data_IF_647103241234
#
_entry.id   IF_647103241234
#
_cell.length_a   1.000
_cell.length_b   1.000
_cell.length_c   1.000
_cell.angle_alpha   90.00
_cell.angle_beta   90.00
_cell.angle_gamma   90.00
#
_symmetry.space_group_name_H-M   'P 1'
#
loop_
_entity.id
_entity.type
_entity.pdbx_description
1 polymer ?
#
# COMPACT_ATOMS: atom_id res chain seq x y z
N UNK A 1 37.76 4.54 45.56
CA UNK A 1 37.21 5.33 44.49
C UNK A 1 36.03 5.12 45.48
N UNK A 2 35.86 6.64 46.08
CA UNK A 2 34.63 7.05 47.17
C UNK A 2 33.84 6.48 46.22
N UNK A 3 32.16 5.96 46.83
CA UNK A 3 31.02 5.80 45.89
C UNK A 3 30.27 6.90 45.46
N UNK A 4 30.07 8.06 46.63
CA UNK A 4 29.60 9.09 46.75
C UNK A 4 29.52 9.86 44.80
N UNK A 5 31.29 9.65 44.59
CA UNK A 5 32.19 10.28 43.34
C UNK A 5 31.84 9.43 42.27
N UNK A 6 31.35 8.43 42.44
CA UNK A 6 31.07 7.43 41.12
C UNK A 6 30.16 7.55 40.80
N UNK A 7 29.04 7.92 41.70
CA UNK A 7 27.42 7.96 41.21
C UNK A 7 27.09 9.24 40.92
N UNK A 8 27.94 10.47 40.93
CA UNK A 8 27.60 11.47 40.51
C UNK A 8 28.40 11.51 39.15
N UNK A 9 29.68 11.14 38.73
CA UNK A 9 29.96 10.97 37.82
C UNK A 9 29.10 9.98 36.97
N UNK A 10 28.08 8.79 36.80
CA UNK A 10 27.42 8.04 36.26
C UNK A 10 26.06 8.85 35.77
N UNK A 11 25.87 10.14 36.86
CA UNK A 11 24.53 10.83 36.67
C UNK A 11 24.70 11.73 36.07
N UNK A 12 25.93 12.58 35.67
CA UNK A 12 26.52 13.68 34.84
C UNK A 12 26.93 13.03 33.42
N UNK A 13 27.14 11.80 33.37
CA UNK A 13 27.55 11.10 31.82
C UNK A 13 26.19 10.91 31.29
N UNK A 14 25.28 10.08 31.82
CA UNK A 14 24.13 9.62 31.63
C UNK A 14 23.43 10.63 31.22
N UNK A 15 23.12 11.48 31.53
CA UNK A 15 22.28 12.85 31.44
C UNK A 15 22.79 13.63 30.12
N UNK A 16 24.04 13.36 29.45
CA UNK A 16 25.13 14.31 28.49
C UNK A 16 24.51 13.17 27.64
N UNK A 17 24.69 11.93 27.35
CA UNK A 17 24.01 10.69 26.44
C UNK A 17 22.77 11.08 25.81
N UNK A 18 22.18 10.56 26.89
CA UNK A 18 20.41 10.43 26.97
C UNK A 18 20.07 12.24 26.21
N UNK A 19 20.89 13.11 26.53
CA UNK A 19 20.11 14.54 25.78
C UNK A 19 20.40 14.60 24.13
N UNK A 20 21.68 14.37 23.91
CA UNK A 20 22.28 14.03 22.61
C UNK A 20 21.53 13.50 21.86
N UNK A 21 20.74 11.80 22.15
CA UNK A 21 20.24 11.13 21.68
C UNK A 21 19.08 11.65 21.67
N UNK A 22 17.97 11.91 22.27
CA UNK A 22 16.80 12.45 22.03
C UNK A 22 16.65 13.94 21.25
N UNK A 23 18.04 14.54 21.05
CA UNK A 23 18.15 16.13 20.28
C UNK A 23 18.04 15.43 18.81
N UNK A 24 18.95 14.35 18.33
CA UNK A 24 19.54 13.72 17.23
C UNK A 24 17.87 13.13 16.53
N UNK A 25 17.50 11.81 17.39
CA UNK A 25 16.37 11.34 17.43
C UNK A 25 15.28 12.18 17.19
N UNK A 26 15.05 13.29 18.06
CA UNK A 26 14.01 14.40 17.58
C UNK A 26 13.98 15.28 16.29
N UNK A 27 15.33 15.58 15.96
CA UNK A 27 15.64 16.10 14.66
C UNK A 27 15.72 15.25 13.70
N UNK A 28 15.78 14.11 13.83
CA UNK A 28 15.30 12.68 12.81
C UNK A 28 13.92 12.59 12.56
N UNK A 29 12.96 12.35 13.64
CA UNK A 29 11.72 12.67 13.68
C UNK A 29 11.09 14.06 13.67
N UNK A 30 11.72 14.79 13.48
CA UNK A 30 11.14 16.36 12.94
C UNK A 30 11.09 16.23 11.45
N UNK A 31 12.53 15.79 10.86
CA UNK A 31 12.85 15.24 9.47
C UNK A 31 11.44 14.66 8.99
N UNK A 32 11.46 13.42 9.73
CA UNK A 32 10.11 12.41 8.91
C UNK A 32 9.10 13.03 9.13
N UNK A 33 8.70 13.87 10.06
CA UNK A 33 6.94 14.36 10.21
C UNK A 33 7.56 15.95 9.34
N UNK A 34 8.24 16.64 9.20
CA UNK A 34 8.10 17.61 8.37
C UNK A 34 8.18 16.88 6.56
N UNK A 35 9.01 16.21 6.71
CA UNK A 35 8.51 15.07 5.17
C UNK A 35 7.14 14.92 5.06
N UNK A 36 6.62 14.07 6.14
CA UNK A 36 4.77 14.07 5.99
C UNK A 36 4.06 15.17 6.36
N UNK A 37 4.58 16.06 6.79
CA UNK A 37 3.28 17.36 6.91
C UNK A 37 3.50 17.96 5.51
N UNK A 38 5.40 18.06 4.87
CA UNK A 38 5.37 18.33 3.72
C UNK A 38 5.04 17.74 2.27
N UNK A 39 4.42 16.35 2.80
CA UNK A 39 3.59 15.60 1.95
C UNK A 39 2.28 15.88 2.41
N UNK A 40 1.59 15.72 3.45
CA UNK A 40 0.26 16.20 3.71
C UNK A 40 0.01 17.83 3.51
N UNK A 41 0.51 18.34 3.34
CA UNK A 41 0.74 20.00 3.13
C UNK A 41 1.11 20.51 2.11
N UNK A 42 1.92 19.77 1.15
CA UNK A 42 2.35 19.89 -0.74
C UNK A 42 1.39 18.84 -1.33
N UNK A 43 0.77 17.98 -1.00
CA UNK A 43 -0.46 17.09 -1.74
C UNK A 43 -1.56 17.92 -1.67
N UNK A 44 -1.90 18.82 -1.36
CA UNK A 44 -2.45 20.19 -1.62
C UNK A 44 -2.30 20.96 -2.92
N UNK A 45 -0.78 21.08 -2.92
CA UNK A 45 -0.26 22.17 -3.88
C UNK A 45 1.07 21.78 -4.65
N UNK A 46 1.39 20.79 -4.75
CA UNK A 46 2.81 20.56 -5.26
C UNK A 46 2.95 18.95 -5.81
N UNK A 47 1.89 19.03 -6.42
CA UNK A 47 1.89 17.34 -7.34
C UNK A 47 2.66 17.36 -8.67
N UNK A 48 3.47 18.41 -8.96
CA UNK A 48 4.35 18.34 -10.26
C UNK A 48 5.62 18.79 -9.42
N UNK A 49 6.77 17.66 -9.36
CA UNK A 49 8.02 17.75 -9.60
C UNK A 49 8.65 15.96 -9.06
N UNK A 50 8.99 15.27 -10.05
CA UNK A 50 10.34 14.55 -10.43
C UNK A 50 10.04 13.49 -9.78
N UNK A 51 10.14 12.19 -10.17
CA UNK A 51 12.09 11.60 -10.19
C UNK A 51 11.87 10.19 -9.25
N UNK A 52 10.72 9.21 -8.64
CA UNK A 52 10.95 7.97 -8.59
C UNK A 52 10.14 7.48 -9.04
N UNK A 53 10.21 5.94 -9.92
CA UNK A 53 9.27 5.42 -10.91
C UNK A 53 8.03 5.58 -10.38
N UNK A 54 6.43 6.14 -10.40
CA UNK A 54 5.78 6.30 -9.96
C UNK A 54 5.09 4.79 -9.76
N UNK A 55 4.70 4.16 -8.40
CA UNK A 55 4.65 3.23 -7.71
C UNK A 55 3.12 3.32 -8.70
N UNK A 56 3.04 1.88 -9.27
CA UNK A 56 2.17 1.44 -9.87
C UNK A 56 0.20 2.09 -9.01
N UNK A 57 0.33 2.19 -7.68
CA UNK A 57 -0.02 2.68 -6.76
C UNK A 57 -0.27 3.75 -6.06
N UNK A 58 0.61 4.72 -7.14
CA UNK A 58 0.65 6.51 -6.89
C UNK A 58 -0.04 6.96 -8.37
N UNK A 59 -0.34 5.79 -9.05
CA UNK A 59 -0.91 6.35 -10.34
C UNK A 59 -2.60 6.06 -10.23
N UNK A 60 -2.69 5.11 -9.42
CA UNK A 60 -4.20 4.56 -8.66
C UNK A 60 -4.73 5.83 -7.99
N UNK A 61 -3.49 6.20 -7.27
CA UNK A 61 -4.23 7.70 -6.16
C UNK A 61 -4.34 8.90 -7.25
N UNK A 62 -3.89 9.09 -8.01
CA UNK A 62 -4.36 10.29 -9.15
C UNK A 62 -5.36 10.01 -9.91
N UNK A 63 -5.99 8.91 -10.19
CA UNK A 63 -7.20 8.06 -10.95
C UNK A 63 -8.34 8.94 -10.21
N UNK A 64 -8.03 7.40 -9.44
CA UNK A 64 -9.60 7.48 -8.28
C UNK A 64 -9.45 8.70 -6.99
N UNK A 65 -8.20 9.47 -6.92
CA UNK A 65 -8.54 10.75 -6.43
C UNK A 65 -8.75 10.16 -4.73
N UNK A 66 -7.92 8.83 -4.39
CA UNK A 66 -8.23 8.40 -3.13
C UNK A 66 -6.83 7.51 -2.81
N UNK A 67 -6.61 7.09 -1.71
CA UNK A 67 -5.48 6.67 -1.17
C UNK A 67 -5.60 5.04 -1.39
N UNK A 68 -5.00 3.99 -0.73
CA UNK A 68 -5.26 2.59 -0.85
C UNK A 68 -5.64 2.58 0.74
N UNK A 69 -4.89 3.35 2.14
CA UNK A 69 -4.98 3.42 3.12
C UNK A 69 -6.84 4.36 3.22
N UNK A 70 -7.03 4.96 2.86
CA UNK A 70 -8.43 5.71 2.71
C UNK A 70 -9.48 4.64 2.31
N UNK A 71 -9.17 3.70 1.69
CA UNK A 71 -10.22 2.81 0.91
C UNK A 71 -10.45 1.61 1.66
N UNK A 72 -9.30 1.02 2.22
CA UNK A 72 -8.87 0.35 3.26
C UNK A 72 -9.94 0.75 5.04
N UNK A 73 -9.77 2.16 4.78
CA UNK A 73 -10.61 2.59 6.31
C UNK A 73 -11.99 2.95 5.92
N UNK A 74 -12.15 3.27 4.99
CA UNK A 74 -13.92 3.00 4.14
C UNK A 74 -14.63 2.01 4.32
N UNK A 75 -14.23 0.47 3.95
CA UNK A 75 -14.77 -0.53 4.24
C UNK A 75 -13.85 -1.04 5.10
N UNK A 76 -13.63 -0.63 6.40
CA UNK A 76 -13.24 -1.30 7.26
C UNK A 76 -12.07 -2.93 7.59
N UNK A 77 -11.35 -2.42 6.37
CA UNK A 77 -10.88 -3.78 6.50
C UNK A 77 -9.37 -3.62 7.41
N UNK A 78 -9.03 -4.67 7.82
CA UNK A 78 -7.77 -4.85 9.12
C UNK A 78 -6.47 -5.29 7.82
N UNK A 79 -6.61 -5.52 6.88
CA UNK A 79 -5.53 -6.67 6.03
C UNK A 79 -4.75 -5.04 5.42
N UNK A 80 -3.39 -6.01 5.12
CA UNK A 80 -2.44 -5.28 4.69
C UNK A 80 -2.12 -5.36 3.18
N UNK A 81 -3.88 -4.41 2.43
CA UNK A 81 -3.32 -4.82 1.26
C UNK A 81 -2.52 -4.14 0.35
N UNK A 82 -1.13 -3.86 0.65
CA UNK A 82 0.30 -3.06 -0.07
C UNK A 82 0.29 -4.26 -0.71
N UNK A 83 1.51 -4.41 -1.88
CA UNK A 83 2.20 -5.29 -2.70
C UNK A 83 3.20 -6.02 -1.98
N UNK A 84 3.45 -5.11 -0.75
CA UNK A 84 4.33 -5.94 0.47
C UNK A 84 3.98 -6.41 1.34
N UNK A 85 2.28 -6.62 1.85
CA UNK A 85 1.42 -7.30 2.87
C UNK A 85 0.69 -8.34 2.25
N UNK A 86 0.49 -8.19 0.70
CA UNK A 86 -0.22 -9.47 -0.24
C UNK A 86 0.44 -10.19 -0.53
N UNK A 87 1.85 -9.88 -0.94
CA UNK A 87 3.78 -10.64 -1.19
C UNK A 87 3.78 -12.20 -0.49
N UNK A 88 3.02 -11.68 1.08
CA UNK A 88 3.81 -12.89 1.46
C UNK A 88 2.64 -13.50 2.06
N UNK A 89 1.44 -13.00 2.52
CA UNK A 89 -0.27 -13.71 2.44
C UNK A 89 -0.52 -14.37 1.44
N UNK A 90 -0.21 -14.39 0.22
CA UNK A 90 -0.39 -15.22 -1.17
C UNK A 90 -0.46 -16.88 -1.20
N UNK A 91 0.57 -16.81 -0.15
CA UNK A 91 1.44 -18.18 0.29
C UNK A 91 1.10 -19.20 1.25
N UNK A 92 0.21 -18.53 2.46
CA UNK A 92 -0.27 -19.14 3.57
C UNK A 92 -1.75 -19.77 3.20
N UNK A 93 -1.79 -21.07 2.89
CA UNK A 93 -2.84 -21.64 3.20
C UNK A 93 -3.44 -22.02 4.89
N UNK A 94 -4.23 -21.48 5.04
CA UNK A 94 -4.45 -21.43 6.48
C UNK A 94 -6.15 -22.11 5.98
N UNK A 95 -6.04 -23.78 6.34
CA UNK A 95 -7.33 -24.24 7.31
C UNK A 95 -8.66 -24.55 6.79
N UNK A 96 -8.75 -24.04 5.22
CA UNK A 96 -10.01 -24.33 5.14
C UNK A 96 -9.70 -23.99 3.13
N UNK A 97 -9.07 -24.21 2.46
CA UNK A 97 -8.71 -24.27 1.17
C UNK A 97 -8.44 -23.06 0.62
N UNK A 98 -9.47 -22.17 1.06
CA UNK A 98 -9.59 -21.02 1.22
C UNK A 98 -8.31 -20.13 0.88
N UNK A 99 -7.61 -19.26 0.05
CA UNK A 99 -6.60 -18.58 -0.12
C UNK A 99 -6.97 -17.50 0.84
N UNK A 100 -5.74 -16.45 1.96
CA UNK A 100 -6.22 -15.61 2.54
C UNK A 100 -6.63 -14.09 1.65
N UNK A 101 -6.09 -14.16 0.71
CA UNK A 101 -6.88 -13.06 -0.44
C UNK A 101 -8.26 -13.27 -0.64
N UNK A 102 -8.55 -14.75 -0.78
CA UNK A 102 -10.53 -14.62 -0.78
C UNK A 102 -11.14 -14.64 0.52
N UNK A 103 -10.62 -15.02 1.57
CA UNK A 103 -11.25 -14.40 2.82
C UNK A 103 -11.17 -12.57 2.72
N UNK A 104 -10.15 -12.08 2.84
CA UNK A 104 -10.49 -11.01 2.49
C UNK A 104 -11.18 -10.27 1.14
N UNK A 105 -11.56 -11.10 0.32
CA UNK A 105 -12.04 -10.50 -0.89
C UNK A 105 -13.68 -10.67 -0.03
N UNK A 106 -13.59 -11.64 0.02
CA UNK A 106 -15.24 -12.09 0.87
C UNK A 106 -15.55 -10.61 2.12
N UNK A 107 -14.36 -10.69 2.63
CA UNK A 107 -14.86 -9.68 3.92
C UNK A 107 -14.76 -8.03 3.52
N UNK A 108 -14.25 -7.53 2.30
CA UNK A 108 -14.54 -6.35 1.51
C UNK A 108 -15.81 -6.62 0.92
N UNK A 109 -16.58 -7.56 0.03
CA UNK A 109 -17.71 -7.25 -0.23
C UNK A 109 -18.74 -7.24 0.64
N UNK A 110 -18.71 -8.19 1.54
CA UNK A 110 -19.54 -8.21 2.63
C UNK A 110 -19.42 -6.62 3.23
N UNK A 111 -18.56 -6.07 3.59
CA UNK A 111 -18.39 -4.99 4.25
C UNK A 111 -19.10 -3.60 3.21
N UNK A 112 -18.66 -3.98 1.84
CA UNK A 112 -19.32 -3.21 0.98
C UNK A 112 -20.90 -2.77 0.66
N UNK A 113 -21.41 -4.85 0.80
CA UNK A 113 -22.74 -4.40 0.44
C UNK A 113 -23.46 -3.52 1.78
N UNK A 114 -22.82 -4.08 2.77
CA UNK A 114 -23.61 -4.01 4.13
C UNK A 114 -23.52 -2.07 4.59
N UNK A 115 -22.40 -1.44 4.05
CA UNK A 115 -21.89 -0.19 3.84
C UNK A 115 -22.55 0.41 2.79
N UNK A 116 -23.06 0.48 1.90
CA UNK A 116 -23.69 0.78 0.96
C UNK A 116 -25.18 0.94 1.19
N UNK A 117 -25.58 -0.28 1.32
CA UNK A 117 -27.42 -0.88 1.76
C UNK A 117 -27.54 0.59 3.08
N UNK A 118 -26.45 0.56 4.09
CA UNK A 118 -27.21 1.45 5.48
C UNK A 118 -26.81 2.72 4.93
N UNK A 119 -25.87 3.24 3.66
CA UNK A 119 -26.11 4.71 3.12
C UNK A 119 -26.31 4.66 2.17
N UNK A 120 -27.40 4.45 1.79
CA UNK A 120 -28.24 4.32 0.83
C UNK A 120 -28.96 5.88 0.54
N UNK A 121 -28.62 6.63 -0.12
CA UNK A 121 -29.45 8.27 -0.29
C UNK A 121 -31.32 8.06 -0.21
N UNK A 122 -31.61 9.16 0.22
CA UNK A 122 -32.91 9.44 0.05
C UNK A 122 -32.97 9.33 -1.65
N UNK A 123 -34.26 8.48 -1.78
CA UNK A 123 -34.93 8.66 -3.41
C UNK A 123 -35.57 9.81 -3.57
N UNK A 124 -35.37 10.81 -4.53
CA UNK A 124 -35.11 11.44 -5.41
C UNK A 124 -36.99 12.24 -5.11
N UNK A 125 -37.01 13.48 -4.97
CA UNK A 125 -38.12 14.59 -4.63
C UNK A 125 -39.51 13.68 -5.43
N UNK A 126 -40.29 13.35 -4.46
CA UNK A 126 -41.65 12.91 -4.98
C UNK A 126 -41.29 10.93 -5.44
N UNK A 127 -40.46 10.34 -5.30
CA UNK A 127 -40.27 8.61 -4.99
C UNK A 127 -40.42 8.59 -3.40
N UNK A 128 -41.05 7.17 -3.12
CA UNK A 128 -40.48 6.81 -1.74
C UNK A 128 -39.91 5.39 -1.45
N UNK A 129 -39.42 5.49 -0.56
CA UNK A 129 -37.91 4.39 -0.38
C UNK A 129 -36.81 5.74 -0.11
N UNK A 130 -35.54 4.91 -0.32
CA UNK A 130 -34.84 5.35 0.24
C UNK A 130 -33.89 5.48 1.43
N UNK A 131 -32.80 4.97 1.57
CA UNK A 131 -32.25 4.94 2.95
C UNK A 131 -32.12 6.74 3.62
N UNK A 132 -31.69 6.70 4.92
CA UNK A 132 -31.35 8.04 5.29
C UNK A 132 -29.44 8.68 4.66
N UNK A 133 -29.37 7.63 4.37
CA UNK A 133 -27.84 7.89 3.55
C UNK A 133 -27.73 8.93 2.76
N UNK A 134 -26.13 9.23 2.28
CA UNK A 134 -25.97 10.42 1.34
C UNK A 134 -25.34 10.12 0.16
N UNK A 135 -26.02 10.63 -1.10
CA UNK A 135 -25.09 10.32 -2.24
C UNK A 135 -23.58 10.47 -2.22
N UNK A 136 -23.00 11.35 -1.29
CA UNK A 136 -21.27 11.71 -1.29
C UNK A 136 -20.51 10.37 -0.23
N UNK A 137 -21.34 9.70 0.56
CA UNK A 137 -20.84 8.60 1.09
C UNK A 137 -21.05 7.58 0.50
N UNK A 138 -22.52 6.91 -0.07
CA UNK A 138 -22.22 6.24 -0.97
C UNK A 138 -21.38 6.26 -2.35
N UNK A 139 -21.19 7.29 -2.98
CA UNK A 139 -20.39 7.40 -3.95
C UNK A 139 -18.54 7.09 -3.27
N UNK A 140 -18.25 7.76 -2.21
CA UNK A 140 -17.15 7.12 -1.68
C UNK A 140 -16.66 5.23 -1.54
N UNK A 141 -17.96 4.98 -0.54
CA UNK A 141 -17.92 3.95 -0.67
C UNK A 141 -17.48 2.89 -2.07
N UNK A 142 -18.78 3.05 -2.72
CA UNK A 142 -18.15 2.61 -4.44
C UNK A 142 -16.55 2.65 -4.91
N UNK A 143 -16.17 4.22 -4.47
CA UNK A 143 -15.06 4.27 -5.38
C UNK A 143 -13.69 3.87 -4.37
N UNK A 144 -14.11 3.33 -3.31
CA UNK A 144 -13.15 2.90 -2.36
C UNK A 144 -13.43 1.35 -2.50
N UNK A 145 -13.95 0.66 -3.25
CA UNK A 145 -14.34 -0.71 -3.62
C UNK A 145 -13.25 -0.72 -4.84
N UNK A 146 -13.90 0.27 -5.58
CA UNK A 146 -12.79 0.11 -7.26
C UNK A 146 -11.28 0.15 -7.19
N UNK A 147 -10.90 1.61 -5.91
CA UNK A 147 -9.46 1.23 -5.76
C UNK A 147 -8.62 0.24 -5.22
N UNK A 148 -9.67 -0.62 -4.93
CA UNK A 148 -8.99 -1.73 -3.89
C UNK A 148 -8.94 -3.11 -5.42
N UNK A 149 -10.21 -2.79 -5.81
CA UNK A 149 -9.94 -3.62 -6.92
C UNK A 149 -8.94 -3.73 -7.99
N UNK A 150 -8.50 -2.38 -8.36
CA UNK A 150 -7.75 -1.96 -9.05
C UNK A 150 -6.22 -2.07 -8.50
N UNK A 151 -5.98 -2.38 -7.20
CA UNK A 151 -4.74 -2.95 -7.23
C UNK A 151 -4.30 -3.92 -6.78
N UNK A 152 -5.38 -4.98 -7.01
CA UNK A 152 -5.43 -5.94 -7.17
C UNK A 152 -5.14 -6.59 -8.36
N UNK A 153 -5.64 -5.88 -9.80
CA UNK A 153 -5.30 -6.15 -10.74
C UNK A 153 -3.83 -5.41 -11.00
N UNK A 154 -3.01 -4.91 -10.34
CA UNK A 154 -1.91 -4.33 -10.52
C UNK A 154 -1.15 -5.28 -10.30
N UNK A 155 -1.23 -6.38 -8.54
CA UNK A 155 -0.52 -7.47 -8.35
C UNK A 155 -0.77 -8.64 -8.95
N UNK A 156 -1.91 -8.64 -9.80
CA UNK A 156 -1.82 -10.27 -10.88
C UNK A 156 -1.21 -9.78 -12.16
N UNK A 157 -1.56 -8.44 -12.71
CA UNK A 157 -0.84 -8.25 -13.77
C UNK A 157 0.88 -8.66 -13.49
N UNK A 158 1.48 -7.66 -12.40
CA UNK A 158 2.86 -7.94 -12.16
C UNK A 158 3.06 -9.68 -11.64
N UNK A 159 2.38 -10.07 -11.36
CA UNK A 159 2.54 -12.04 -11.35
C UNK A 159 2.87 -12.34 -13.12
N UNK A 160 1.66 -12.14 -13.75
CA UNK A 160 1.84 -12.08 -14.90
C UNK A 160 3.13 -12.18 -15.55
N UNK A 161 4.00 -10.19 -15.48
CA UNK A 161 4.63 -10.01 -16.18
C UNK A 161 6.13 -11.23 -15.31
N UNK A 162 6.03 -11.32 -14.22
CA UNK A 162 7.02 -11.71 -13.64
C UNK A 162 7.30 -13.27 -14.17
N UNK A 163 5.97 -13.86 -14.29
CA UNK A 163 5.85 -15.61 -14.92
C UNK A 163 6.31 -15.65 -16.43
N UNK A 164 5.83 -14.43 -16.96
CA UNK A 164 6.53 -14.26 -18.49
C UNK A 164 7.79 -13.83 -18.57
N UNK A 165 8.53 -13.15 -17.63
CA UNK A 165 9.92 -12.86 -17.89
C UNK A 165 10.89 -14.17 -17.31
N UNK A 166 10.34 -14.91 -16.68
CA UNK A 166 11.22 -16.25 -15.58
C UNK A 166 10.81 -16.91 -17.13
N UNK A 167 10.05 -17.08 -18.06
CA UNK A 167 10.19 -18.00 -18.75
C UNK A 167 11.42 -17.58 -20.25
N UNK A 168 11.65 -16.70 -20.38
CA UNK A 168 12.35 -16.27 -21.18
C UNK A 168 14.26 -16.45 -20.86
N UNK A 169 14.12 -16.55 -19.81
CA UNK A 169 15.73 -17.25 -19.04
C UNK A 169 16.12 -19.39 -19.66
N UNK A 170 15.79 -19.47 -20.78
CA UNK A 170 16.56 -20.66 -20.77
C UNK A 170 17.35 -20.69 -22.50
N UNK A 171 19.12 -20.16 -21.65
CA UNK A 171 19.96 -20.12 -22.81
C UNK A 171 19.91 -21.50 -23.60
N UNK A 172 18.99 -21.57 -24.75
CA UNK A 172 19.75 -23.01 -25.92
C UNK A 172 21.02 -22.80 -26.17
N UNK A 173 22.00 -23.43 -25.18
CA UNK A 173 23.22 -23.50 -25.79
C UNK A 173 23.39 -25.11 -26.53
N UNK A 174 23.30 -24.75 -27.82
CA UNK A 174 22.76 -26.23 -28.88
C UNK A 174 23.45 -25.82 -30.19
N UNK A 175 24.25 -26.41 -30.31
CA UNK A 175 25.28 -25.87 -31.73
C UNK A 175 24.57 -25.68 -33.10
N UNK A 176 24.99 -25.16 -33.83
CA UNK A 176 25.30 -25.48 -35.27
C UNK A 176 26.49 -25.58 -35.66
N UNK A 177 26.79 -26.69 -36.41
CA UNK A 177 27.89 -26.45 -36.72
C UNK A 177 27.60 -26.36 -38.60
N UNK A 178 28.32 -26.80 -39.54
CA UNK A 178 28.28 -26.48 -40.88
C UNK A 178 28.09 -24.98 -41.49
N UNK A 179 28.28 -24.49 -42.38
CA UNK A 179 28.82 -24.82 -44.06
C UNK A 179 30.09 -24.35 -44.47
N UNK A 180 31.42 -24.15 -44.41
CA UNK A 180 32.30 -23.81 -45.42
C UNK A 180 32.95 -23.96 -46.52
N UNK A 181 31.96 -24.35 -47.71
CA UNK A 181 32.42 -25.12 -48.85
C UNK A 181 32.15 -23.66 -49.76
N UNK A 182 33.35 -23.16 -50.30
CA UNK A 182 33.74 -21.96 -51.30
C UNK A 182 35.19 -22.69 -51.88
N UNK A 183 35.41 -23.47 -53.53
CA UNK A 183 35.98 -24.16 -54.63
C UNK A 183 35.91 -22.61 -55.29
N UNK A 184 36.37 -23.46 -56.62
CA UNK A 184 37.78 -23.43 -56.65
C UNK A 184 38.99 -22.23 -57.11
#
# INVERSE_FOLDING_TARGET
>A
MSLPKALAQILFVGTQIVGKALLEAGRQAGRNARAGRVEASAAGAAGVGSGSAASPSDQLTRTHRMTLDEAKLILNLKQDLSAAGLGGAASSIQGEGKSVLDQVREAMVKNYDHLFATNAPPAPKGQKGGGAGSFYIQSKVVRARKRIEAEWGLLNAGKNAEAEAGAAETPSTGANADQADKKP
#
